data_IF_511481735499
#
_entry.id   IF_511481735499
#
_cell.length_a   1.000
_cell.length_b   1.000
_cell.length_c   1.000
_cell.angle_alpha   90.00
_cell.angle_beta   90.00
_cell.angle_gamma   90.00
#
_symmetry.space_group_name_H-M   'P 1'
#
loop_
_entity.id
_entity.type
_entity.pdbx_description
1 polymer ?
#
# COMPACT_ATOMS: atom_id res chain seq x y z
N UNK A 1 2.37 4.96 -41.22
CA UNK A 1 1.57 6.92 -41.00
C UNK A 1 0.71 6.87 -41.64
N UNK A 2 -0.60 7.43 -41.24
CA UNK A 2 -1.43 7.83 -41.26
C UNK A 2 -1.75 9.17 -41.97
N UNK A 3 -0.95 9.90 -41.31
CA UNK A 3 -0.55 11.79 -41.93
C UNK A 3 0.62 11.81 -41.78
N UNK A 4 1.30 11.60 -43.29
CA UNK A 4 2.49 12.33 -43.08
C UNK A 4 2.78 14.24 -43.24
N UNK A 5 3.33 14.46 -42.49
CA UNK A 5 4.52 15.83 -42.19
C UNK A 5 5.93 16.16 -42.48
N UNK A 6 6.03 16.48 -43.15
CA UNK A 6 7.60 16.75 -43.43
C UNK A 6 8.11 17.72 -42.44
N UNK A 7 9.24 17.45 -41.02
CA UNK A 7 9.46 18.46 -40.47
C UNK A 7 10.73 18.25 -40.52
N UNK A 8 12.10 19.55 -40.89
CA UNK A 8 12.90 19.91 -41.11
C UNK A 8 14.03 18.63 -41.66
N UNK A 9 13.18 17.68 -42.61
CA UNK A 9 13.76 16.67 -43.75
C UNK A 9 13.99 15.55 -43.11
N UNK A 10 13.44 15.45 -41.58
CA UNK A 10 13.84 13.71 -41.08
C UNK A 10 13.16 12.45 -41.54
N UNK A 11 13.25 11.59 -41.69
CA UNK A 11 12.98 10.24 -42.11
C UNK A 11 11.68 10.37 -41.02
N UNK A 12 10.63 9.13 -41.41
CA UNK A 12 9.52 8.76 -40.86
C UNK A 12 9.85 7.98 -39.54
N UNK A 13 10.71 7.24 -40.24
CA UNK A 13 11.11 6.50 -38.67
C UNK A 13 12.56 7.17 -38.01
N UNK A 14 12.03 8.04 -36.51
CA UNK A 14 13.42 8.46 -36.59
C UNK A 14 13.05 7.96 -35.26
N UNK A 15 13.94 6.82 -34.90
CA UNK A 15 13.76 6.34 -33.71
C UNK A 15 14.41 7.13 -32.69
N UNK A 16 15.32 7.89 -33.12
CA UNK A 16 16.16 8.93 -31.65
C UNK A 16 15.26 9.98 -31.31
N UNK A 17 14.54 10.15 -31.87
CA UNK A 17 13.22 11.39 -31.66
C UNK A 17 12.21 10.76 -30.78
N UNK A 18 12.15 9.69 -30.70
CA UNK A 18 11.21 8.99 -29.78
C UNK A 18 11.26 8.25 -29.14
N UNK A 19 12.37 8.40 -28.69
CA UNK A 19 13.24 7.46 -27.32
C UNK A 19 12.89 8.45 -25.91
N UNK A 20 13.01 9.99 -26.02
CA UNK A 20 12.30 10.30 -24.83
C UNK A 20 10.58 10.23 -24.34
N UNK A 21 10.06 10.06 -25.54
CA UNK A 21 8.82 9.91 -25.25
C UNK A 21 7.99 8.63 -24.74
N UNK A 22 8.90 7.59 -25.23
CA UNK A 22 8.95 6.45 -24.96
C UNK A 22 9.14 5.80 -23.51
N UNK A 23 10.56 6.76 -23.35
CA UNK A 23 11.12 6.75 -21.85
C UNK A 23 9.96 7.66 -20.89
N UNK A 24 9.50 8.20 -20.73
CA UNK A 24 8.30 8.94 -20.40
C UNK A 24 7.16 7.95 -20.28
N UNK A 25 6.75 7.71 -21.15
CA UNK A 25 5.49 6.73 -21.17
C UNK A 25 5.78 5.62 -20.28
N UNK A 26 6.96 5.10 -20.31
CA UNK A 26 7.45 3.79 -19.49
C UNK A 26 7.61 4.06 -18.25
N UNK A 27 7.84 5.33 -17.70
CA UNK A 27 8.02 5.55 -16.17
C UNK A 27 6.29 6.27 -15.76
N UNK A 28 5.98 6.81 -16.31
CA UNK A 28 4.79 7.07 -15.84
C UNK A 28 3.29 6.04 -15.80
N UNK A 29 3.96 5.11 -16.98
CA UNK A 29 3.25 3.76 -16.78
C UNK A 29 3.10 3.11 -15.63
N UNK A 30 4.64 2.96 -15.26
CA UNK A 30 4.99 2.30 -14.12
C UNK A 30 4.51 3.04 -12.91
N UNK A 31 5.25 4.34 -13.02
CA UNK A 31 4.67 4.98 -11.69
C UNK A 31 3.75 4.91 -11.21
N UNK A 32 2.17 4.91 -11.94
CA UNK A 32 0.67 4.72 -12.14
C UNK A 32 0.32 3.10 -11.64
N UNK A 33 0.99 2.42 -12.28
CA UNK A 33 1.08 0.84 -12.57
C UNK A 33 1.15 0.61 -10.82
N UNK A 34 2.03 0.79 -9.97
CA UNK A 34 2.52 0.87 -8.92
C UNK A 34 1.74 1.38 -7.81
N UNK A 35 1.52 2.52 -7.98
CA UNK A 35 0.70 3.60 -6.94
C UNK A 35 -0.92 2.79 -6.99
N UNK A 36 -1.27 2.69 -8.69
CA UNK A 36 -2.68 1.47 -8.29
C UNK A 36 -2.77 0.28 -7.43
N UNK A 37 -1.77 -0.71 -7.86
CA UNK A 37 -1.70 -1.92 -7.23
C UNK A 37 -1.35 -1.86 -5.73
N UNK A 38 -0.78 -0.80 -5.15
CA UNK A 38 -0.47 0.12 -4.04
C UNK A 38 -2.23 0.05 -3.60
N UNK A 39 -2.68 0.90 -3.66
CA UNK A 39 -4.35 1.59 -3.32
C UNK A 39 -5.01 0.30 -3.37
N UNK A 40 -5.17 -0.66 -4.40
CA UNK A 40 -6.18 -1.93 -4.45
C UNK A 40 -5.77 -3.06 -3.36
N UNK A 41 -4.26 -3.25 -3.28
CA UNK A 41 -3.69 -4.55 -2.63
C UNK A 41 -4.14 -4.32 -0.65
N UNK A 42 -3.52 -2.60 -0.91
CA UNK A 42 -3.92 -2.65 0.74
C UNK A 42 -5.29 -2.06 1.04
N UNK A 43 -5.81 -1.66 -0.07
CA UNK A 43 -7.12 -1.45 0.28
C UNK A 43 -7.47 -0.10 0.92
N UNK A 44 -6.28 0.98 0.76
CA UNK A 44 -6.34 2.20 1.26
C UNK A 44 -6.67 3.21 0.37
N UNK A 45 -8.09 2.62 0.29
CA UNK A 45 -8.99 3.43 -1.16
C UNK A 45 -9.37 5.33 -0.55
N UNK A 46 -9.27 6.57 -0.88
CA UNK A 46 -10.04 7.54 -0.68
C UNK A 46 -11.50 7.42 -0.35
N UNK A 47 -12.19 7.67 0.91
CA UNK A 47 -13.17 7.34 1.01
C UNK A 47 -13.18 6.74 2.22
N UNK A 48 -12.52 5.30 2.39
CA UNK A 48 -12.10 4.56 2.84
C UNK A 48 -12.15 4.76 4.67
N UNK A 49 -13.24 4.40 5.40
CA UNK A 49 -12.74 4.75 7.10
C UNK A 49 -11.47 3.31 7.57
N UNK A 50 -10.32 3.96 8.18
CA UNK A 50 -9.34 3.20 8.38
C UNK A 50 -9.48 2.73 9.66
N UNK A 51 -8.87 1.39 9.93
CA UNK A 51 -9.34 0.02 11.00
C UNK A 51 -8.10 0.58 11.53
N UNK A 52 -7.98 1.16 12.91
CA UNK A 52 -7.38 1.75 14.09
C UNK A 52 -6.98 1.08 15.00
N UNK A 53 -6.22 -0.02 15.29
CA UNK A 53 -6.43 -0.69 16.27
C UNK A 53 -5.91 0.20 17.90
N UNK A 54 -5.33 0.94 17.85
CA UNK A 54 -5.15 2.05 19.32
C UNK A 54 -4.28 3.65 18.30
N UNK A 55 -5.12 4.37 19.17
CA UNK A 55 -5.70 5.68 18.23
C UNK A 55 -4.00 6.36 18.44
N UNK A 56 -3.14 5.98 19.35
CA UNK A 56 -1.76 6.68 19.57
C UNK A 56 -0.65 5.89 18.79
N UNK A 57 -1.10 4.66 17.94
CA UNK A 57 -0.23 4.07 16.89
C UNK A 57 0.66 4.74 15.78
N UNK A 58 -0.02 6.18 15.46
CA UNK A 58 0.93 6.89 14.88
C UNK A 58 1.15 8.25 15.35
N UNK A 59 1.61 8.00 16.81
CA UNK A 59 2.03 9.05 17.36
C UNK A 59 3.62 8.27 18.17
N UNK A 60 3.07 7.61 19.61
CA UNK A 60 4.21 7.36 20.07
C UNK A 60 4.29 6.08 20.79
N UNK A 61 3.19 4.95 20.00
CA UNK A 61 3.20 3.60 20.98
C UNK A 61 3.15 2.91 19.22
N UNK A 62 3.69 1.66 19.47
CA UNK A 62 3.73 0.22 18.66
C UNK A 62 2.64 -0.54 19.22
N UNK A 63 1.55 -1.25 18.32
CA UNK A 63 0.36 -2.17 18.36
C UNK A 63 0.70 -3.24 17.78
N UNK A 64 0.67 -4.26 18.82
CA UNK A 64 0.73 -5.76 17.55
C UNK A 64 -0.43 -5.99 17.89
N UNK A 65 -1.40 -6.25 17.06
CA UNK A 65 -2.67 -7.13 16.87
C UNK A 65 -2.38 -8.44 16.49
N UNK A 66 -3.12 -9.46 17.06
CA UNK A 66 -3.13 -10.82 16.75
C UNK A 66 -4.34 -11.48 16.82
N UNK A 67 -4.82 -11.42 15.43
CA UNK A 67 -6.17 -12.09 15.00
C UNK A 67 -6.22 -13.58 15.32
N UNK A 68 -7.33 -13.55 16.04
CA UNK A 68 -7.56 -14.92 16.28
C UNK A 68 -8.62 -15.71 15.07
N UNK A 69 -7.83 -17.15 14.90
CA UNK A 69 -8.45 -17.22 13.64
C UNK A 69 -8.35 -19.12 13.95
N UNK A 70 -9.70 -19.84 13.72
CA UNK A 70 -10.29 -20.67 15.10
C UNK A 70 -9.89 -20.70 16.29
N UNK A 71 -10.28 -22.06 16.55
CA UNK A 71 -10.53 -22.14 18.28
C UNK A 71 -9.25 -22.16 19.02
N UNK A 72 -8.08 -22.10 18.46
CA UNK A 72 -6.50 -22.04 18.69
C UNK A 72 -5.81 -20.85 20.14
N UNK A 73 -6.61 -19.99 20.08
CA UNK A 73 -6.52 -18.47 20.14
C UNK A 73 -6.84 -19.02 22.00
N UNK A 74 -5.86 -18.68 22.74
CA UNK A 74 -5.99 -18.69 23.84
C UNK A 74 -5.33 -17.66 24.69
N UNK A 75 -6.52 -16.36 25.57
CA UNK A 75 -6.16 -15.24 25.66
C UNK A 75 -5.33 -15.00 26.71
N UNK A 76 -5.53 -16.01 27.52
CA UNK A 76 -4.14 -16.16 29.28
C UNK A 76 -3.24 -16.58 28.39
N UNK A 77 -3.04 -17.45 27.57
CA UNK A 77 -1.16 -17.61 27.03
C UNK A 77 -0.53 -16.36 26.32
N UNK A 78 -1.48 -15.19 25.68
CA UNK A 78 -1.71 -14.57 25.29
C UNK A 78 -1.06 -13.15 25.71
N UNK A 79 -1.87 -12.90 27.53
CA UNK A 79 -1.53 -11.95 28.48
C UNK A 79 0.06 -12.47 28.99
N UNK A 80 0.28 -13.83 29.34
CA UNK A 80 1.39 -13.80 29.99
C UNK A 80 2.59 -14.13 28.75
N UNK A 81 2.48 -14.12 27.82
CA UNK A 81 3.47 -13.58 26.57
C UNK A 81 3.72 -12.03 26.63
N UNK A 82 2.75 -11.06 26.68
CA UNK A 82 2.15 -10.01 26.97
C UNK A 82 3.43 -9.23 27.77
N UNK A 83 2.77 -9.80 28.93
CA UNK A 83 3.68 -9.71 30.34
C UNK A 83 5.28 -9.94 30.44
N UNK A 84 5.45 -11.36 29.56
CA UNK A 84 6.77 -11.86 29.50
C UNK A 84 7.56 -10.47 29.15
N UNK A 85 7.34 -10.23 27.90
CA UNK A 85 7.73 -9.25 26.85
C UNK A 85 7.51 -7.90 27.10
N UNK A 86 7.19 -7.22 28.72
CA UNK A 86 7.16 -5.55 29.09
C UNK A 86 5.69 -5.02 27.84
N UNK A 87 4.83 -5.85 27.20
CA UNK A 87 3.55 -5.18 26.93
C UNK A 87 3.15 -4.01 28.15
N UNK A 88 2.96 -2.70 26.99
CA UNK A 88 2.62 -1.57 28.54
C UNK A 88 1.12 -1.77 28.37
N UNK A 89 0.49 -2.02 27.61
CA UNK A 89 -1.19 -2.27 27.63
C UNK A 89 -1.56 -3.69 26.97
N UNK A 90 -2.37 -4.40 27.22
CA UNK A 90 -3.14 -5.37 26.80
C UNK A 90 -4.94 -5.20 26.61
N UNK A 91 -5.44 -5.06 24.98
CA UNK A 91 -6.80 -5.03 24.89
C UNK A 91 -7.35 -6.14 24.48
N UNK A 92 -8.24 -7.01 25.50
CA UNK A 92 -8.69 -8.25 25.09
C UNK A 92 -9.74 -8.39 24.00
N UNK A 93 -10.44 -7.39 23.91
CA UNK A 93 -11.15 -7.50 22.86
C UNK A 93 -11.31 -5.84 21.93
N UNK A 94 -11.04 -5.83 21.06
CA UNK A 94 -10.92 -5.38 19.95
C UNK A 94 -12.57 -5.59 18.82
N UNK A 95 -13.58 -5.31 19.32
CA UNK A 95 -14.64 -5.73 18.07
C UNK A 95 -14.45 -4.28 17.12
N UNK A 96 -14.14 -4.32 16.17
CA UNK A 96 -14.29 -3.72 14.87
C UNK A 96 -15.31 -3.31 14.68
N UNK A 97 -15.33 -1.56 15.30
CA UNK A 97 -16.71 -0.88 15.13
C UNK A 97 -16.76 -0.63 13.45
N UNK A 98 -17.79 -1.04 12.51
CA UNK A 98 -17.41 -1.35 11.53
C UNK A 98 -18.10 0.16 10.73
#
# INVERSE_FOLDING_TARGET
>A
VNWPINIGGKPWNSLPSFLPVAFEITVLSAGLGVVFTFLVRTGVLPGRKPVIYNKRVTDDMFTLAVLKEGSGFDNELAIKIAERNNALEWDGRMELER
#
